data_IF_165416454586
#
_entry.id   IF_165416454586
#
_cell.length_a   1.000
_cell.length_b   1.000
_cell.length_c   1.000
_cell.angle_alpha   90.00
_cell.angle_beta   90.00
_cell.angle_gamma   90.00
#
_symmetry.space_group_name_H-M   'P 1'
#
loop_
_entity.id
_entity.type
_entity.pdbx_description
1 polymer ?
#
# COMPACT_ATOMS: atom_id res chain seq x y z
N UNK A 1 -2.89 24.78 -8.11
CA UNK A 1 -3.77 23.96 -7.48
C UNK A 1 -3.20 22.64 -6.70
N UNK A 2 -3.42 22.06 -5.55
CA UNK A 2 -3.18 21.46 -4.26
C UNK A 2 -3.58 20.15 -4.87
N UNK A 3 -2.87 19.02 -4.74
CA UNK A 3 -3.04 17.70 -5.48
C UNK A 3 -4.16 16.96 -4.43
N UNK A 4 -4.63 16.32 -4.58
CA UNK A 4 -5.84 15.47 -3.47
C UNK A 4 -4.43 14.33 -2.67
N UNK A 5 -3.40 13.81 -3.61
CA UNK A 5 -2.93 12.76 -2.80
C UNK A 5 -1.63 13.22 -3.98
N UNK A 6 0.20 13.22 -3.00
CA UNK A 6 1.15 12.64 -3.90
C UNK A 6 1.42 11.67 -3.26
N UNK A 7 2.91 11.30 -4.09
CA UNK A 7 3.69 9.89 -4.05
C UNK A 7 5.04 10.67 -3.85
N UNK A 8 5.97 10.44 -2.94
CA UNK A 8 7.41 10.75 -2.99
C UNK A 8 8.09 8.97 -3.02
N UNK A 9 8.32 8.94 -4.48
CA UNK A 9 8.69 7.59 -4.25
C UNK A 9 8.05 6.65 -5.53
N UNK A 10 8.30 6.09 -6.14
CA UNK A 10 7.46 5.18 -7.00
C UNK A 10 8.39 3.89 -7.49
N UNK A 11 8.55 3.15 -6.55
CA UNK A 11 8.69 1.83 -6.41
C UNK A 11 7.73 0.84 -6.53
N UNK A 12 7.76 0.02 -6.34
CA UNK A 12 6.70 -1.18 -6.15
C UNK A 12 5.82 -1.09 -5.47
N UNK A 13 5.45 -0.24 -4.01
CA UNK A 13 4.69 -0.47 -3.47
C UNK A 13 4.14 1.01 -3.75
N UNK A 14 5.09 2.15 -3.90
CA UNK A 14 4.47 3.65 -4.70
C UNK A 14 3.86 3.29 -5.38
N UNK A 15 4.03 2.64 -6.49
CA UNK A 15 3.30 2.84 -7.28
C UNK A 15 1.46 1.67 -7.68
N UNK A 16 1.61 0.86 -7.13
CA UNK A 16 1.18 0.12 -6.61
C UNK A 16 0.01 0.60 -5.94
N UNK A 17 0.11 1.41 -4.89
CA UNK A 17 -0.90 2.56 -4.17
C UNK A 17 -1.51 3.82 -4.84
N UNK A 18 -0.07 4.52 -5.78
CA UNK A 18 -0.83 5.49 -7.03
C UNK A 18 -1.68 4.95 -7.45
N UNK A 19 -1.46 3.86 -8.48
CA UNK A 19 -2.36 3.14 -9.43
C UNK A 19 -3.94 2.78 -8.61
N UNK A 20 -3.56 2.46 -7.30
CA UNK A 20 -5.43 2.43 -6.44
C UNK A 20 -5.98 3.67 -6.03
N UNK A 21 -4.77 4.47 -5.73
CA UNK A 21 -5.53 6.02 -5.26
C UNK A 21 -6.45 6.66 -6.42
N UNK A 22 -5.86 6.58 -8.03
CA UNK A 22 -5.96 6.67 -8.74
C UNK A 22 -7.12 6.52 -9.82
N UNK A 23 -7.77 5.72 -8.62
CA UNK A 23 -8.96 4.75 -9.21
C UNK A 23 -9.99 5.50 -8.54
N UNK A 24 -9.60 6.57 -7.39
CA UNK A 24 -10.73 7.01 -6.66
C UNK A 24 -10.63 8.26 -6.70
N UNK A 25 -9.38 9.01 -6.97
CA UNK A 25 -9.00 10.56 -7.76
C UNK A 25 -8.08 10.48 -8.62
N UNK A 26 -8.24 11.31 -9.67
CA UNK A 26 -7.29 12.21 -11.05
C UNK A 26 -6.11 12.88 -10.30
N UNK A 27 -6.33 13.61 -9.44
CA UNK A 27 -5.41 14.98 -8.84
C UNK A 27 -4.55 14.43 -8.20
N UNK A 28 -3.21 13.36 -8.52
CA UNK A 28 -2.16 12.79 -8.14
C UNK A 28 -1.28 13.45 -8.39
N UNK A 29 -0.51 13.82 -7.51
CA UNK A 29 1.13 14.01 -7.67
C UNK A 29 2.14 12.95 -7.56
N UNK A 30 3.41 12.76 -8.47
CA UNK A 30 4.13 11.68 -8.32
C UNK A 30 5.79 12.70 -8.19
N UNK A 31 6.80 12.35 -7.86
CA UNK A 31 7.57 12.11 -7.67
C UNK A 31 8.98 11.21 -7.43
N UNK A 32 10.08 11.24 -8.45
CA UNK A 32 10.80 9.88 -7.64
C UNK A 32 12.29 10.92 -8.20
N UNK A 33 13.37 10.77 -7.54
CA UNK A 33 14.84 10.72 -8.18
C UNK A 33 14.69 10.06 -9.25
N UNK A 34 14.37 8.76 -9.89
CA UNK A 34 14.65 8.84 -10.80
C UNK A 34 13.60 9.07 -11.50
N UNK A 35 13.28 10.23 -12.44
CA UNK A 35 12.23 10.94 -13.24
C UNK A 35 11.84 9.88 -14.13
N UNK A 36 12.46 9.42 -14.73
CA UNK A 36 11.65 8.13 -15.69
C UNK A 36 11.11 7.57 -14.90
N UNK A 37 10.87 6.88 -13.90
CA UNK A 37 9.98 6.71 -13.43
C UNK A 37 8.86 6.92 -12.96
N UNK A 38 8.92 7.72 -12.20
CA UNK A 38 8.05 8.91 -11.88
C UNK A 38 6.96 8.79 -13.72
N UNK A 39 7.43 9.64 -14.33
CA UNK A 39 7.14 9.55 -15.73
C UNK A 39 6.49 8.84 -16.31
N UNK A 40 7.09 7.40 -16.18
CA UNK A 40 6.01 6.22 -16.54
C UNK A 40 5.23 5.84 -16.23
N UNK A 41 5.44 5.86 -14.70
CA UNK A 41 4.19 5.54 -13.84
C UNK A 41 2.61 6.70 -14.51
N UNK A 42 3.36 8.51 -13.91
CA UNK A 42 2.05 9.31 -14.36
C UNK A 42 1.45 8.78 -15.61
N UNK A 43 2.27 8.53 -16.60
CA UNK A 43 1.82 8.38 -18.40
C UNK A 43 0.44 7.05 -17.72
N UNK A 44 0.96 6.03 -17.07
CA UNK A 44 -0.37 5.27 -17.21
C UNK A 44 -1.41 5.05 -16.23
N UNK A 45 -1.27 6.19 -15.29
CA UNK A 45 -2.40 6.58 -13.91
C UNK A 45 -3.49 7.55 -14.34
N UNK A 46 -3.36 8.73 -14.94
CA UNK A 46 -3.04 9.88 -15.57
C UNK A 46 -2.40 10.73 -14.44
N UNK A 47 -1.59 10.57 -13.38
CA UNK A 47 -0.99 11.57 -12.97
C UNK A 47 -0.50 12.53 -13.09
N UNK A 48 0.42 13.74 -12.60
CA UNK A 48 1.22 14.47 -13.20
C UNK A 48 2.15 14.63 -11.81
N UNK A 49 3.29 14.49 -12.67
CA UNK A 49 5.12 14.50 -11.89
C UNK A 49 5.18 16.16 -11.32
N UNK A 50 5.53 15.77 -10.50
CA UNK A 50 5.27 17.23 -9.37
C UNK A 50 6.86 17.08 -8.65
N UNK A 51 7.13 18.28 -8.06
CA UNK A 51 8.14 18.81 -7.12
C UNK A 51 7.88 18.31 -5.49
N UNK A 52 8.94 18.53 -4.83
CA UNK A 52 8.87 17.82 -3.92
C UNK A 52 7.97 18.81 -2.91
N UNK A 53 8.34 19.79 -3.25
CA UNK A 53 7.60 21.20 -2.69
C UNK A 53 6.62 21.78 -2.68
N UNK A 54 5.79 20.98 -3.91
CA UNK A 54 4.67 21.05 -4.29
C UNK A 54 3.93 19.56 -4.25
N UNK A 55 4.28 18.88 -3.89
CA UNK A 55 3.94 17.19 -2.93
C UNK A 55 3.51 17.78 -1.48
N UNK A 56 4.48 18.58 -1.06
CA UNK A 56 4.85 18.83 0.25
C UNK A 56 3.19 19.84 0.93
N UNK A 57 2.72 20.25 -0.11
CA UNK A 57 1.04 20.80 -0.02
C UNK A 57 -0.18 19.93 -0.62
N UNK A 58 0.45 18.71 -0.90
CA UNK A 58 -0.85 18.11 -1.05
C UNK A 58 -1.80 17.38 0.07
N UNK A 59 -3.18 17.31 0.09
CA UNK A 59 -4.13 16.89 1.05
C UNK A 59 -3.27 15.83 1.92
N UNK A 60 -2.57 14.49 0.79
CA UNK A 60 -2.45 13.24 1.80
C UNK A 60 -0.80 13.52 0.79
N UNK A 61 0.39 12.85 1.66
CA UNK A 61 1.25 13.02 1.29
C UNK A 61 2.07 11.51 1.39
N UNK A 62 2.05 10.41 0.72
CA UNK A 62 2.47 9.41 0.74
C UNK A 62 4.58 9.10 0.29
N UNK A 63 4.72 8.50 1.71
CA UNK A 63 6.44 8.39 1.59
C UNK A 63 6.49 7.47 1.38
N UNK A 64 6.46 7.08 0.38
CA UNK A 64 6.92 5.16 -0.46
C UNK A 64 8.27 4.88 -0.61
N UNK A 65 8.92 5.59 0.05
CA UNK A 65 10.92 5.61 -0.45
C UNK A 65 11.24 4.01 0.62
N UNK A 66 12.50 3.63 0.59
CA UNK A 66 12.97 2.50 1.71
C UNK A 66 12.84 3.46 3.12
N UNK A 67 13.41 2.73 4.11
CA UNK A 67 13.20 2.88 5.03
C UNK A 67 14.65 3.81 5.90
N UNK A 68 15.33 2.90 5.09
CA UNK A 68 16.79 3.91 5.35
C UNK A 68 17.06 5.09 5.43
N UNK A 69 16.15 5.59 3.95
CA UNK A 69 16.08 7.12 3.86
C UNK A 69 14.99 8.00 4.54
N UNK A 70 13.65 6.92 4.72
CA UNK A 70 12.48 7.70 4.93
C UNK A 70 12.83 9.25 6.26
N UNK A 71 13.55 8.63 6.92
CA UNK A 71 13.85 9.75 8.09
C UNK A 71 14.75 11.13 7.58
N UNK A 72 15.28 10.94 7.19
CA UNK A 72 16.20 12.02 5.64
C UNK A 72 15.01 12.43 4.95
N UNK A 73 14.14 12.28 4.24
CA UNK A 73 12.99 12.62 3.74
C UNK A 73 11.88 13.40 4.17
N UNK A 74 11.65 12.82 5.85
CA UNK A 74 10.86 13.46 5.99
C UNK A 74 11.29 14.49 7.07
N UNK A 75 12.81 14.63 7.29
CA UNK A 75 12.57 15.86 7.76
C UNK A 75 13.15 17.22 6.61
N UNK A 76 12.88 16.43 5.05
CA UNK A 76 13.15 17.72 4.60
C UNK A 76 11.99 18.29 4.13
N UNK A 77 10.90 17.52 4.81
CA UNK A 77 9.46 18.44 4.33
C UNK A 77 9.20 19.15 5.31
N UNK A 78 10.00 19.29 6.72
CA UNK A 78 10.28 19.72 7.76
C UNK A 78 10.29 21.80 7.26
N UNK A 79 8.98 22.52 7.33
CA UNK A 79 8.47 23.66 7.27
C UNK A 79 8.05 23.80 6.17
N UNK A 80 7.66 22.96 5.15
CA UNK A 80 7.81 23.17 3.55
C UNK A 80 5.93 22.81 3.63
N UNK A 81 5.72 22.25 4.77
CA UNK A 81 4.57 21.05 4.59
C UNK A 81 3.51 21.96 5.12
N UNK A 82 2.00 21.98 4.03
CA UNK A 82 0.94 22.92 4.42
C UNK A 82 0.15 22.29 5.83
N UNK A 83 -0.73 23.00 6.51
CA UNK A 83 -1.18 22.86 7.70
C UNK A 83 -2.07 22.04 7.62
N UNK A 84 -2.79 21.46 6.72
CA UNK A 84 -3.19 20.59 6.23
C UNK A 84 -3.18 19.49 6.06
N UNK A 85 -1.93 19.19 5.62
CA UNK A 85 -1.00 17.58 4.73
C UNK A 85 -1.09 16.71 6.17
N UNK A 86 -1.56 15.72 5.83
CA UNK A 86 -1.60 14.49 5.88
C UNK A 86 -0.54 13.58 5.65
N UNK A 87 0.93 13.10 6.18
CA UNK A 87 1.68 12.25 5.78
C UNK A 87 1.44 10.75 6.24
N UNK A 88 1.66 10.17 5.08
CA UNK A 88 0.97 8.87 4.97
C UNK A 88 2.68 8.33 4.81
N UNK A 89 3.51 7.21 5.75
CA UNK A 89 4.20 6.38 5.63
C UNK A 89 4.22 4.95 5.50
N UNK A 90 5.16 4.04 4.87
CA UNK A 90 4.54 2.75 4.81
C UNK A 90 6.62 1.83 5.13
N UNK A 91 6.97 2.51 5.64
CA UNK A 91 8.65 2.25 6.06
C UNK A 91 8.15 1.07 7.02
N UNK A 92 8.63 0.21 6.13
CA UNK A 92 8.60 -1.29 7.17
C UNK A 92 10.31 -0.61 8.43
N UNK A 93 9.25 -1.22 10.01
CA UNK A 93 10.74 -0.72 11.26
C UNK A 93 10.79 0.45 11.81
N UNK A 94 10.14 1.46 11.18
CA UNK A 94 10.17 2.94 11.82
C UNK A 94 8.65 3.17 12.22
N UNK A 95 8.96 3.83 12.79
CA UNK A 95 7.90 3.82 14.35
C UNK A 95 6.95 5.43 13.59
N UNK A 96 6.00 5.49 14.22
CA UNK A 96 5.12 6.93 13.41
C UNK A 96 5.62 7.85 14.42
N UNK A 97 6.13 7.51 15.34
CA UNK A 97 6.89 8.77 16.44
C UNK A 97 7.54 9.63 16.02
N UNK A 98 8.89 8.75 15.25
CA UNK A 98 10.29 8.86 14.73
C UNK A 98 10.05 9.62 13.00
N UNK A 99 8.92 9.68 12.18
CA UNK A 99 8.54 10.39 11.12
C UNK A 99 7.83 11.21 12.05
N UNK A 100 6.89 11.87 12.61
CA UNK A 100 6.25 12.82 12.83
C UNK A 100 7.37 13.80 13.68
N UNK A 101 8.12 13.41 14.40
CA UNK A 101 9.49 13.96 15.01
C UNK A 101 10.52 14.29 14.05
N UNK A 102 10.97 13.57 12.77
CA UNK A 102 11.51 14.32 11.53
C UNK A 102 10.93 15.28 10.86
N UNK A 103 9.20 15.18 10.79
CA UNK A 103 9.31 16.28 9.74
C UNK A 103 8.26 16.96 10.64
N UNK A 104 8.11 17.41 12.24
CA UNK A 104 7.63 18.14 12.88
C UNK A 104 6.46 18.32 12.67
N UNK A 105 5.53 17.19 12.31
CA UNK A 105 3.84 17.11 12.59
C UNK A 105 3.35 16.10 13.33
N UNK A 106 2.72 16.07 14.19
CA UNK A 106 1.65 14.80 14.39
C UNK A 106 0.57 14.59 13.41
N UNK A 107 0.19 15.25 12.51
CA UNK A 107 -0.92 14.42 11.03
C UNK A 107 0.30 14.16 10.12
N UNK A 108 0.15 12.94 10.79
CA UNK A 108 0.56 11.64 10.46
C UNK A 108 -0.01 10.28 10.28
N UNK A 109 0.13 9.04 9.59
CA UNK A 109 -0.81 7.69 9.29
C UNK A 109 0.55 6.66 8.95
N UNK A 110 0.95 5.61 9.74
CA UNK A 110 0.83 5.01 9.39
C UNK A 110 0.49 3.62 8.82
N UNK A 111 0.84 3.20 7.44
CA UNK A 111 0.73 1.63 7.08
C UNK A 111 1.53 1.02 6.83
N UNK A 112 0.74 0.08 6.76
CA UNK A 112 1.35 -1.37 6.35
C UNK A 112 1.05 -2.21 4.84
N UNK A 113 0.87 -1.41 3.53
CA UNK A 113 0.00 -2.19 2.59
C UNK A 113 0.93 -3.54 1.99
N UNK A 114 0.20 -4.37 1.22
CA UNK A 114 0.82 -5.33 0.82
C UNK A 114 0.57 -5.31 -1.25
N UNK A 115 1.39 -6.49 -1.94
CA UNK A 115 1.47 -5.79 -3.08
C UNK A 115 0.32 -6.23 -4.04
N UNK A 116 -1.15 -7.04 -3.48
CA UNK A 116 -2.21 -6.74 -4.13
C UNK A 116 -3.04 -6.14 -4.06
N UNK A 117 -2.24 -4.65 -3.42
CA UNK A 117 -3.25 -3.48 -4.06
C UNK A 117 -3.23 -3.12 -4.95
N UNK A 118 -2.41 -3.27 -5.89
CA UNK A 118 -2.28 -3.07 -7.28
C UNK A 118 -3.55 -3.92 -8.35
N UNK A 119 -4.12 -4.77 -7.59
CA UNK A 119 -5.17 -5.18 -8.32
C UNK A 119 -6.48 -5.01 -7.60
N UNK A 120 -6.61 -4.31 -6.19
CA UNK A 120 -7.37 -3.92 -5.41
C UNK A 120 -7.97 -4.74 -4.40
N UNK A 121 -7.11 -5.81 -4.13
CA UNK A 121 -6.71 -7.03 -3.56
C UNK A 121 -6.10 -7.08 -2.44
N UNK A 122 -5.58 -5.74 -1.70
CA UNK A 122 -4.69 -5.41 -0.54
C UNK A 122 -5.57 -5.83 0.34
N UNK A 123 -4.34 -5.92 1.53
CA UNK A 123 -4.88 -6.13 3.09
C UNK A 123 -3.55 -4.53 3.27
N UNK A 124 -4.63 -4.12 4.00
CA UNK A 124 -3.61 -2.15 4.02
C UNK A 124 -4.11 -1.76 5.84
N UNK A 125 -3.03 -2.30 6.69
CA UNK A 125 -3.25 -2.18 8.06
C UNK A 125 -2.97 -0.76 8.15
N UNK A 126 -3.07 -0.27 9.23
CA UNK A 126 -2.97 1.70 9.75
C UNK A 126 -2.68 1.82 11.28
N UNK A 127 -2.11 2.68 11.50
CA UNK A 127 -2.39 3.61 12.55
C UNK A 127 -2.21 5.09 12.54
N UNK A 128 -2.93 5.90 13.66
CA UNK A 128 -2.79 7.33 13.09
C UNK A 128 -1.89 8.00 14.38
N UNK A 129 -1.60 8.81 14.09
CA UNK A 129 -0.95 10.26 15.17
C UNK A 129 -1.66 10.94 15.44
N UNK A 130 -1.41 11.60 16.64
CA UNK A 130 -2.53 12.40 17.56
C UNK A 130 -3.43 13.62 17.12
N UNK A 131 -2.59 13.97 15.76
CA UNK A 131 -3.80 15.41 15.11
C UNK A 131 -4.41 14.85 14.15
N UNK A 132 -4.34 13.22 14.21
CA UNK A 132 -4.83 13.24 12.58
C UNK A 132 -6.47 13.20 12.92
N UNK A 133 -7.35 14.01 12.17
CA UNK A 133 -8.56 14.39 12.93
C UNK A 133 -9.62 13.14 12.58
N UNK A 134 -10.83 13.14 12.64
CA UNK A 134 -11.59 12.08 12.35
C UNK A 134 -12.44 11.98 10.99
N UNK A 135 -12.26 13.25 10.24
CA UNK A 135 -12.33 13.89 9.01
C UNK A 135 -11.33 13.39 8.20
N UNK A 136 -9.91 13.56 8.56
CA UNK A 136 -8.41 13.18 8.26
C UNK A 136 -8.42 11.37 7.41
N UNK A 137 -9.25 10.90 8.91
CA UNK A 137 -9.23 9.55 8.60
C UNK A 137 -10.28 9.27 7.68
N UNK A 138 -11.35 9.45 7.63
CA UNK A 138 -12.43 9.04 6.81
C UNK A 138 -12.17 9.34 5.01
N UNK A 139 -11.17 10.69 5.00
CA UNK A 139 -10.70 10.82 3.68
C UNK A 139 -10.08 9.61 3.34
N UNK A 140 -8.65 10.23 4.15
CA UNK A 140 -8.20 8.79 3.99
C UNK A 140 -8.24 7.57 3.61
N UNK A 141 -9.77 6.66 4.35
CA UNK A 141 -10.38 5.53 3.89
C UNK A 141 -10.64 5.44 2.86
N UNK A 142 -11.67 6.32 2.17
CA UNK A 142 -12.02 6.75 1.10
C UNK A 142 -11.34 6.63 0.06
N UNK A 143 -9.95 7.37 0.03
CA UNK A 143 -8.84 7.36 -0.60
C UNK A 143 -8.50 6.17 -1.30
N UNK A 144 -8.05 5.34 0.12
CA UNK A 144 -7.41 3.54 -0.11
C UNK A 144 -9.10 3.07 -0.63
N UNK A 145 -10.27 3.07 -0.75
CA UNK A 145 -11.17 1.90 -0.93
C UNK A 145 -10.96 1.38 -2.46
N UNK A 146 -10.46 1.44 -3.28
CA UNK A 146 -10.04 1.19 -4.35
C UNK A 146 -8.68 -0.11 -4.09
N UNK A 147 -8.56 0.18 -2.81
CA UNK A 147 -6.72 -0.76 -2.72
C UNK A 147 -7.27 -1.84 -1.99
N UNK A 148 -8.10 -2.62 -1.49
CA UNK A 148 -8.52 -3.51 -0.78
C UNK A 148 -9.44 -3.09 0.19
N UNK A 149 -9.00 -4.30 1.34
CA UNK A 149 -9.25 -3.95 2.75
C UNK A 149 -8.25 -2.92 3.75
N UNK A 150 -8.81 -2.08 4.63
CA UNK A 150 -8.05 -1.29 5.17
C UNK A 150 -8.82 -1.39 6.63
N UNK A 151 -7.67 -1.83 7.60
CA UNK A 151 -8.20 -1.91 8.50
C UNK A 151 -7.06 -1.25 9.70
N UNK A 152 -7.70 -0.56 10.65
CA UNK A 152 -6.56 0.28 12.06
C UNK A 152 -6.36 -1.31 12.81
N UNK A 153 -5.24 -0.55 13.16
CA UNK A 153 -4.51 -1.59 14.26
C UNK A 153 -3.48 -0.56 15.44
N UNK A 154 -3.39 -0.98 15.91
CA UNK A 154 -2.45 -0.79 17.28
C UNK A 154 -1.14 -0.69 16.70
N UNK A 155 -0.23 0.39 16.44
CA UNK A 155 0.90 0.54 16.15
C UNK A 155 2.12 -1.07 16.61
N UNK A 156 2.30 -1.08 17.95
CA UNK A 156 2.60 -2.36 18.36
C UNK A 156 2.35 -3.81 17.80
N UNK A 157 0.95 -3.83 16.60
CA UNK A 157 0.73 -4.72 16.15
C UNK A 157 1.41 -4.97 14.49
N UNK A 158 1.19 -3.84 14.33
CA UNK A 158 1.73 -3.43 13.15
C UNK A 158 2.60 -4.36 12.06
N UNK A 159 4.11 -4.61 12.71
CA UNK A 159 5.17 -5.27 12.54
C UNK A 159 4.98 -6.89 12.30
N UNK A 160 4.26 -7.34 13.44
CA UNK A 160 3.57 -9.16 13.81
C UNK A 160 2.27 -9.02 12.59
N UNK A 161 1.68 -8.28 12.52
CA UNK A 161 0.77 -8.57 11.30
C UNK A 161 1.22 -8.72 10.29
N UNK A 162 2.21 -7.51 10.35
CA UNK A 162 3.36 -7.44 7.95
C UNK A 162 3.62 -9.08 7.97
N UNK A 163 4.25 -10.14 9.30
CA UNK A 163 4.60 -11.02 8.96
C UNK A 163 3.42 -12.25 8.14
N UNK A 164 2.34 -11.73 8.03
CA UNK A 164 1.16 -12.63 7.78
C UNK A 164 0.84 -11.69 6.55
N UNK A 165 0.26 -10.14 6.30
CA UNK A 165 -0.15 -9.39 5.34
C UNK A 165 0.93 -8.95 4.46
N UNK A 166 2.25 -8.43 4.87
CA UNK A 166 3.17 -8.00 3.92
C UNK A 166 3.60 -9.32 3.42
N UNK A 167 4.30 -10.61 4.02
CA UNK A 167 5.41 -11.55 3.36
C UNK A 167 3.61 -12.67 2.82
N UNK A 168 2.65 -12.79 3.51
CA UNK A 168 2.16 -13.79 3.33
C UNK A 168 1.76 -13.85 1.75
N UNK A 169 1.79 -12.59 0.60
CA UNK A 169 1.55 -13.02 -1.13
C UNK A 169 2.71 -13.81 -1.27
N UNK A 170 3.94 -13.83 -0.87
CA UNK A 170 4.64 -14.67 -1.41
C UNK A 170 4.65 -16.32 -1.16
N UNK A 171 4.27 -16.32 0.38
CA UNK A 171 3.90 -17.51 0.17
C UNK A 171 3.20 -18.47 -0.63
N UNK A 172 1.49 -17.19 -1.06
CA UNK A 172 0.59 -17.83 -1.72
C UNK A 172 0.93 -18.17 -3.11
N UNK A 173 2.44 -17.12 -3.54
CA UNK A 173 2.86 -17.87 -4.67
C UNK A 173 3.61 -19.06 -4.77
N UNK A 174 4.72 -19.11 -3.88
CA UNK A 174 5.42 -19.96 -3.84
C UNK A 174 4.59 -21.72 -3.50
N UNK A 175 3.20 -21.47 -2.68
CA UNK A 175 2.19 -22.52 -3.13
C UNK A 175 1.00 -22.53 -4.16
N UNK A 176 1.09 -21.91 -4.89
CA UNK A 176 0.59 -21.67 -6.33
C UNK A 176 1.46 -22.16 -7.44
N UNK A 177 2.95 -22.35 -7.68
CA UNK A 177 3.65 -22.76 -8.04
C UNK A 177 3.84 -24.41 -7.44
N UNK A 178 3.59 -24.86 -6.48
CA UNK A 178 3.76 -25.99 -6.18
C UNK A 178 2.61 -27.24 -6.31
N UNK A 179 1.57 -26.17 -6.50
CA UNK A 179 0.46 -27.24 -6.76
C UNK A 179 0.07 -27.05 -8.70
N UNK A 180 0.96 -25.79 -9.18
CA UNK A 180 1.08 -26.05 -10.73
C UNK A 180 1.75 -27.24 -11.25
N UNK A 181 3.27 -27.34 -10.45
CA UNK A 181 4.51 -28.37 -10.61
C UNK A 181 4.02 -29.65 -10.31
N UNK A 182 3.28 -30.10 -9.32
CA UNK A 182 2.86 -31.34 -8.62
C UNK A 182 1.86 -31.64 -10.27
N UNK A 183 0.85 -30.52 -10.48
CA UNK A 183 -0.40 -30.82 -11.65
C UNK A 183 0.59 -31.39 -13.01
N UNK A 184 2.00 -30.91 -13.65
CA UNK A 184 2.55 -30.66 -14.55
C UNK A 184 2.77 -32.17 -14.32
N UNK A 185 3.86 -32.99 -13.67
CA UNK A 185 3.68 -34.16 -12.84
C UNK A 185 3.39 -35.57 -12.99
N UNK A 186 1.96 -34.91 -13.12
CA UNK A 186 0.98 -36.08 -13.75
C UNK A 186 0.36 -35.47 -14.92
N UNK A 187 0.84 -35.06 -15.45
CA UNK A 187 0.94 -34.96 -17.30
C UNK A 187 -0.45 -33.89 -17.67
N UNK A 188 -0.70 -32.81 -16.88
CA UNK A 188 -1.27 -31.62 -16.63
C UNK A 188 -0.55 -30.38 -18.01
N UNK A 189 -0.89 -30.02 -18.89
CA UNK A 189 -0.16 -28.82 -20.17
C UNK A 189 0.02 -27.88 -18.47
N UNK A 190 1.54 -27.18 -19.05
CA UNK A 190 2.00 -26.17 -17.99
C UNK A 190 1.16 -24.41 -18.11
N UNK A 191 0.52 -24.71 -18.96
CA UNK A 191 0.00 -23.39 -18.95
C UNK A 191 -1.39 -23.46 -18.53
N UNK A 192 -2.28 -24.63 -18.20
CA UNK A 192 -2.98 -24.98 -17.64
C UNK A 192 -3.48 -24.94 -16.09
N UNK A 193 -1.99 -25.56 -16.45
CA UNK A 193 -1.96 -25.88 -14.43
C UNK A 193 -1.49 -24.34 -13.83
N UNK A 194 -0.78 -23.61 -14.11
CA UNK A 194 -1.01 -22.50 -13.93
C UNK A 194 -2.53 -21.85 -13.77
N UNK A 195 -3.24 -21.48 -14.34
CA UNK A 195 -4.43 -21.42 -14.56
C UNK A 195 -5.71 -22.01 -13.55
N UNK A 196 -5.33 -23.04 -13.51
CA UNK A 196 -6.16 -23.87 -12.23
C UNK A 196 -5.36 -23.76 -11.11
N UNK A 197 -3.89 -23.54 -11.03
CA UNK A 197 -3.45 -23.34 -9.35
C UNK A 197 -3.79 -21.99 -8.89
N UNK A 198 -4.25 -20.77 -9.92
CA UNK A 198 -4.35 -19.57 -9.46
C UNK A 198 -5.62 -19.59 -9.00
N UNK A 199 -6.67 -19.68 -10.01
CA UNK A 199 -8.37 -20.10 -10.16
C UNK A 199 -8.55 -20.64 -8.49
N UNK A 200 -8.11 -22.10 -8.72
CA UNK A 200 -7.95 -23.01 -6.58
C UNK A 200 -8.25 -21.91 -5.74
N UNK A 201 -6.89 -21.30 -5.61
CA UNK A 201 -6.82 -20.32 -4.19
C UNK A 201 -7.87 -19.23 -4.23
N UNK A 202 -7.87 -18.44 -5.33
CA UNK A 202 -8.65 -17.25 -5.69
C UNK A 202 -9.98 -17.86 -5.01
N UNK A 203 -10.89 -18.88 -5.73
CA UNK A 203 -11.76 -19.62 -5.51
C UNK A 203 -11.52 -19.77 -3.29
N UNK A 204 -11.05 -20.91 -3.03
CA UNK A 204 -10.82 -21.09 -2.05
C UNK A 204 -10.43 -19.59 -1.09
N UNK A 205 -9.81 -18.81 -1.40
CA UNK A 205 -9.95 -17.37 -0.89
C UNK A 205 -11.07 -16.51 -0.10
N UNK A 206 -11.71 -16.54 -1.37
CA UNK A 206 -13.63 -16.21 -1.90
C UNK A 206 -14.44 -16.94 -0.42
N UNK A 207 -14.06 -18.29 -0.61
CA UNK A 207 -15.11 -18.86 -0.28
C UNK A 207 -14.89 -18.61 1.89
N UNK A 208 -12.89 -18.71 2.31
CA UNK A 208 -12.93 -18.35 3.34
C UNK A 208 -13.56 -16.88 3.92
N UNK A 209 -13.31 -16.02 2.92
CA UNK A 209 -13.47 -14.36 3.50
C UNK A 209 -15.06 -14.33 3.84
N UNK A 210 -16.26 -15.70 2.87
CA UNK A 210 -17.43 -14.77 2.67
C UNK A 210 -17.92 -16.12 3.81
N UNK A 211 -17.32 -16.97 4.53
CA UNK A 211 -17.82 -17.92 5.19
C UNK A 211 -17.38 -17.38 7.07
N UNK A 212 -18.58 -18.08 7.84
CA UNK A 212 -18.34 -17.92 9.04
C UNK A 212 -17.96 -18.94 9.73
N UNK A 213 -17.47 -20.17 8.84
CA UNK A 213 -17.01 -21.41 9.20
C UNK A 213 -15.69 -21.80 9.18
N UNK A 214 -14.94 -22.32 10.85
CA UNK A 214 -13.62 -22.34 11.00
C UNK A 214 -12.68 -22.91 9.61
N UNK A 215 -11.62 -22.40 8.86
CA UNK A 215 -11.82 -22.97 7.48
C UNK A 215 -11.13 -24.81 7.96
N UNK A 216 -10.82 -25.52 8.91
CA UNK A 216 -11.00 -27.11 9.02
C UNK A 216 -12.70 -27.72 9.05
N UNK A 217 -13.58 -26.90 9.00
CA UNK A 217 -14.82 -27.12 8.30
C UNK A 217 -15.64 -27.06 6.65
N UNK A 218 -14.48 -26.46 5.97
CA UNK A 218 -14.68 -26.20 4.90
C UNK A 218 -13.62 -26.99 3.89
N UNK A 219 -12.98 -28.12 4.78
CA UNK A 219 -12.37 -29.22 4.05
C UNK A 219 -13.06 -30.48 4.15
N UNK A 220 -13.62 -30.77 2.86
CA UNK A 220 -14.70 -31.62 2.81
C UNK A 220 -13.81 -32.88 1.76
#
# INVERSE_FOLDING_TARGET
>A
MSFCASFIGTGNMGSALAAAVSRADQNIGLFDLDAKKAQTLAKSIGATVTTTEEAAKSRFLFLAVKPNVIIKVAKSLSGILADNTVIVTMAAGVKLEEICAAAGTNRCIRIMPNTPAAVGEGMILYCVASEVTKDDEADFLNLLKGAGVVDKIDEKLIDAAAALTGCGPAYVYMFAQALSDGAVSCGVPRDKAAIYAAQTILGSAKMLKNSDKHPEKLNI
#
